data_IF_788662340612
#
_entry.id   IF_788662340612
#
_cell.length_a   1.000
_cell.length_b   1.000
_cell.length_c   1.000
_cell.angle_alpha   90.00
_cell.angle_beta   90.00
_cell.angle_gamma   90.00
#
_symmetry.space_group_name_H-M   'P 1'
#
loop_
_entity.id
_entity.type
_entity.pdbx_description
1 polymer ?
#
# COMPACT_ATOMS: atom_id res chain seq x y z
N UNK A 1 19.06 15.15 -1.66
CA UNK A 1 18.77 15.08 -3.21
C UNK A 1 19.59 15.49 -4.11
N UNK A 2 20.42 16.76 -4.04
CA UNK A 2 21.19 17.51 -4.94
C UNK A 2 22.18 18.28 -4.21
N UNK A 3 23.31 17.40 -4.06
CA UNK A 3 24.73 18.01 -3.11
C UNK A 3 25.21 16.91 -2.11
N UNK A 4 26.26 17.12 -1.24
CA UNK A 4 27.19 16.17 -0.69
C UNK A 4 26.26 15.44 -0.10
N UNK A 5 25.23 14.92 0.92
CA UNK A 5 24.70 14.02 1.26
C UNK A 5 24.38 12.94 -0.15
N UNK A 6 23.66 13.06 -1.31
CA UNK A 6 23.12 12.63 -1.76
C UNK A 6 24.70 12.08 -2.53
N UNK A 7 25.82 12.83 -2.93
CA UNK A 7 26.62 12.34 -3.62
C UNK A 7 27.50 11.73 -2.99
N UNK A 8 27.61 11.46 -1.18
CA UNK A 8 28.15 10.71 -0.16
C UNK A 8 27.11 9.38 -0.40
N UNK A 9 25.89 9.23 -0.09
CA UNK A 9 24.87 8.23 -0.38
C UNK A 9 25.43 7.32 -1.79
N UNK A 10 25.16 8.35 -2.71
CA UNK A 10 25.92 7.40 -4.21
C UNK A 10 27.32 6.66 -4.33
N UNK A 11 28.18 7.47 -3.69
CA UNK A 11 29.32 6.89 -3.47
C UNK A 11 29.64 5.75 -3.24
N UNK A 12 28.81 5.58 -1.53
CA UNK A 12 28.50 4.39 -1.22
C UNK A 12 28.02 4.10 -1.40
N UNK A 13 26.96 3.46 -2.19
CA UNK A 13 26.04 2.60 -3.16
C UNK A 13 27.23 1.84 -4.42
N UNK A 14 27.59 2.70 -4.64
CA UNK A 14 28.70 2.35 -5.90
C UNK A 14 29.37 1.67 -5.33
N UNK A 15 30.59 2.20 -4.63
CA UNK A 15 31.13 1.11 -3.82
C UNK A 15 31.19 0.10 -3.14
N UNK A 16 29.62 -0.45 -2.73
CA UNK A 16 29.34 -1.54 -2.45
C UNK A 16 28.50 -2.33 -3.76
N UNK A 17 28.43 -1.89 -4.78
CA UNK A 17 27.54 -2.50 -5.99
C UNK A 17 26.07 -2.11 -5.98
N UNK A 18 25.72 -1.18 -5.01
CA UNK A 18 24.13 -0.69 -5.35
C UNK A 18 23.89 0.32 -6.63
N UNK A 19 22.92 0.09 -7.16
CA UNK A 19 22.42 0.71 -8.36
C UNK A 19 22.19 2.53 -8.84
N UNK A 20 22.42 2.48 -7.32
CA UNK A 20 21.53 4.63 -6.88
C UNK A 20 22.33 4.87 -7.86
N UNK A 21 22.17 6.11 -8.58
CA UNK A 21 22.78 7.00 -8.78
C UNK A 21 22.20 8.52 -8.68
N UNK A 22 23.10 9.61 -9.00
CA UNK A 22 22.53 10.68 -8.60
C UNK A 22 21.48 11.17 -9.34
N UNK A 23 21.38 11.23 -10.92
CA UNK A 23 20.35 10.81 -11.56
C UNK A 23 18.44 10.43 -10.86
N UNK A 24 18.99 9.66 -10.04
CA UNK A 24 17.26 8.88 -9.36
C UNK A 24 17.56 9.89 -8.33
N UNK A 25 18.45 10.55 -7.04
CA UNK A 25 18.17 11.62 -6.50
C UNK A 25 17.47 12.75 -6.92
N UNK A 26 18.58 13.41 -8.14
CA UNK A 26 17.98 14.78 -8.72
C UNK A 26 16.43 14.69 -9.45
N UNK A 27 16.23 13.63 -9.83
CA UNK A 27 14.62 13.20 -10.11
C UNK A 27 13.40 13.21 -9.51
N UNK A 28 14.18 13.18 -8.39
CA UNK A 28 12.76 12.73 -7.05
C UNK A 28 12.29 14.05 -6.82
N UNK A 29 10.92 13.94 -6.43
CA UNK A 29 9.80 15.12 -5.88
C UNK A 29 9.39 14.09 -5.10
N UNK A 30 8.44 14.77 -4.35
CA UNK A 30 7.26 14.38 -3.78
C UNK A 30 6.21 15.00 -4.52
N UNK A 31 5.34 13.72 -4.52
CA UNK A 31 4.13 14.02 -5.26
C UNK A 31 2.67 14.36 -4.54
N UNK A 32 1.93 15.87 -4.57
CA UNK A 32 0.41 15.95 -4.15
C UNK A 32 -0.39 15.42 -5.02
N UNK A 33 -0.88 14.08 -4.30
CA UNK A 33 -1.98 13.23 -4.82
C UNK A 33 -3.25 13.57 -4.17
N UNK A 34 -4.35 13.46 -4.60
CA UNK A 34 -5.75 13.71 -4.37
C UNK A 34 -6.10 12.31 -3.70
N UNK A 35 -6.53 12.45 -2.39
CA UNK A 35 -6.72 11.02 -1.39
C UNK A 35 -8.24 10.09 -2.26
N UNK A 36 -7.92 8.64 -2.06
CA UNK A 36 -8.93 8.23 -2.13
C UNK A 36 -9.91 8.19 -0.91
N UNK A 37 -11.47 7.77 -1.23
CA UNK A 37 -12.53 7.94 -0.11
C UNK A 37 -13.13 6.95 -0.23
N UNK A 38 -14.17 6.39 1.18
CA UNK A 38 -15.41 5.29 1.05
C UNK A 38 -16.04 6.26 2.09
N UNK A 39 -17.44 6.54 1.61
CA UNK A 39 -18.46 6.69 3.47
C UNK A 39 -18.93 5.29 3.77
N UNK A 40 -18.95 5.33 4.94
CA UNK A 40 -19.32 4.37 6.16
C UNK A 40 -19.85 4.70 7.19
N UNK A 41 -20.55 3.84 7.48
CA UNK A 41 -21.60 4.74 8.85
C UNK A 41 -21.53 6.28 8.92
N UNK A 42 -21.86 6.55 8.24
CA UNK A 42 -22.29 7.91 8.48
C UNK A 42 -20.94 9.23 8.50
N UNK A 43 -19.79 8.93 7.92
CA UNK A 43 -18.77 9.55 7.96
C UNK A 43 -17.87 9.40 6.85
N UNK A 44 -16.71 10.04 6.36
CA UNK A 44 -16.34 9.49 4.59
C UNK A 44 -14.78 9.20 5.33
N UNK A 45 -14.44 7.75 4.91
CA UNK A 45 -12.77 7.68 5.71
C UNK A 45 -12.20 8.00 4.42
N UNK A 46 -10.62 8.74 4.13
CA UNK A 46 -9.72 8.70 3.40
C UNK A 46 -8.59 8.23 3.60
N UNK A 47 -8.02 7.37 2.32
CA UNK A 47 -6.45 7.21 2.32
C UNK A 47 -5.53 7.30 1.19
N UNK A 48 -4.50 7.19 1.37
CA UNK A 48 -3.59 7.50 -0.07
C UNK A 48 -3.59 6.53 -0.92
N UNK A 49 -3.83 7.04 -1.94
CA UNK A 49 -3.89 6.27 -3.56
C UNK A 49 -2.69 4.84 -3.98
N UNK A 50 -2.75 4.08 -4.65
CA UNK A 50 -1.95 3.31 -5.16
C UNK A 50 -0.88 4.18 -5.23
N UNK A 51 0.48 4.12 -5.25
CA UNK A 51 0.95 2.92 -4.91
C UNK A 51 0.72 2.28 -2.83
N UNK A 52 0.11 2.64 -2.47
CA UNK A 52 -0.25 2.54 -1.26
C UNK A 52 -0.95 1.72 -0.82
N UNK A 53 -1.34 0.74 0.10
CA UNK A 53 -1.92 -0.42 0.38
C UNK A 53 -3.48 0.29 1.39
N UNK A 54 -3.81 1.70 1.17
CA UNK A 54 -4.58 2.00 2.66
C UNK A 54 -6.18 1.43 1.97
N UNK A 55 -5.92 1.30 0.16
CA UNK A 55 -7.25 1.21 -0.75
C UNK A 55 -8.02 -0.31 -0.04
N UNK A 56 -7.04 -1.15 0.60
CA UNK A 56 -7.64 -2.07 1.41
C UNK A 56 -8.52 -2.08 2.15
N UNK A 57 -8.47 -1.37 3.10
CA UNK A 57 -9.29 -0.54 4.39
C UNK A 57 -10.97 -0.14 3.66
N UNK A 58 -10.29 0.51 2.71
CA UNK A 58 -11.74 1.43 1.99
C UNK A 58 -12.33 0.09 1.17
N UNK A 59 -11.76 -0.78 0.77
CA UNK A 59 -12.63 -2.50 0.15
C UNK A 59 -13.06 -2.86 1.37
N UNK A 60 -12.31 -2.81 2.68
CA UNK A 60 -13.14 -3.65 3.41
C UNK A 60 -14.45 -3.17 4.10
N UNK A 61 -14.46 -1.97 4.58
CA UNK A 61 -15.30 -0.87 4.87
C UNK A 61 -16.52 -0.83 4.10
N UNK A 62 -16.15 -1.01 2.41
CA UNK A 62 -17.39 -1.21 1.38
C UNK A 62 -17.94 -2.23 1.26
N UNK A 63 -17.09 -3.50 1.62
CA UNK A 63 -18.03 -5.04 1.84
C UNK A 63 -18.94 -4.76 3.26
N UNK A 64 -18.37 -4.37 4.30
CA UNK A 64 -18.85 -4.39 5.88
C UNK A 64 -19.93 -3.43 5.52
N UNK A 65 -20.02 -2.16 5.11
CA UNK A 65 -21.59 -1.38 4.55
C UNK A 65 -22.87 -2.16 3.71
N UNK A 66 -22.05 -3.65 2.88
CA UNK A 66 -23.14 -4.16 2.14
C UNK A 66 -23.76 -5.20 2.75
N UNK A 67 -22.86 -5.61 3.92
CA UNK A 67 -22.86 -6.61 4.90
C UNK A 67 -23.89 -6.08 6.20
N UNK A 68 -24.32 -5.42 6.22
CA UNK A 68 -24.76 -4.18 7.01
C UNK A 68 -24.39 -4.56 8.28
N UNK A 69 -22.96 -4.67 8.83
CA UNK A 69 -22.55 -4.75 10.10
C UNK A 69 -22.86 -4.06 11.01
N UNK A 70 -23.96 -2.94 11.02
CA UNK A 70 -24.30 -2.30 12.29
C UNK A 70 -25.30 -3.40 12.82
N UNK A 71 -25.85 -3.86 12.45
CA UNK A 71 -27.06 -4.75 12.76
C UNK A 71 -26.66 -5.81 14.14
N UNK A 72 -25.15 -6.09 14.08
CA UNK A 72 -24.61 -7.09 14.59
C UNK A 72 -24.06 -6.15 16.22
N UNK A 73 -23.56 -6.61 17.06
CA UNK A 73 -23.17 -5.77 18.21
C UNK A 73 -21.66 -5.68 17.87
N UNK A 74 -21.32 -4.55 18.48
CA UNK A 74 -19.57 -4.48 18.27
C UNK A 74 -18.92 -5.65 19.07
N UNK A 75 -18.05 -6.20 18.24
CA UNK A 75 -17.37 -7.69 18.84
C UNK A 75 -18.24 -9.07 19.21
N UNK A 76 -19.19 -9.33 18.96
CA UNK A 76 -20.05 -10.31 18.06
C UNK A 76 -18.97 -10.94 17.31
N UNK A 77 -19.54 -12.99 17.43
CA UNK A 77 -18.60 -13.45 16.49
C UNK A 77 -18.41 -13.33 15.52
N UNK A 78 -20.30 -13.11 14.79
CA UNK A 78 -20.52 -12.62 13.49
C UNK A 78 -19.61 -11.35 12.67
N UNK A 79 -19.91 -10.47 14.05
CA UNK A 79 -19.02 -9.15 13.52
C UNK A 79 -17.70 -8.99 13.02
N UNK A 80 -16.99 -10.00 14.20
CA UNK A 80 -15.60 -10.09 13.97
C UNK A 80 -15.47 -11.29 12.55
N UNK A 81 -16.13 -11.97 12.29
CA UNK A 81 -16.07 -13.11 10.97
C UNK A 81 -16.63 -11.94 10.11
N UNK A 82 -17.48 -11.40 9.37
CA UNK A 82 -17.56 -10.57 8.60
C UNK A 82 -16.07 -9.86 8.79
N UNK A 83 -16.13 -9.01 9.80
CA UNK A 83 -14.45 -7.62 9.55
C UNK A 83 -13.44 -9.06 8.79
N UNK A 84 -12.96 -9.96 9.66
CA UNK A 84 -12.41 -11.05 8.99
C UNK A 84 -11.99 -11.09 7.46
N UNK A 85 -13.36 -11.68 7.13
CA UNK A 85 -13.28 -12.24 5.89
C UNK A 85 -13.51 -10.95 4.41
N UNK A 86 -13.93 -9.71 5.25
CA UNK A 86 -13.95 -8.48 4.29
C UNK A 86 -12.43 -8.73 3.92
N UNK A 87 -11.84 -7.97 5.43
CA UNK A 87 -10.36 -7.89 5.30
C UNK A 87 -9.58 -8.58 4.56
N UNK A 88 -9.84 -10.20 4.62
CA UNK A 88 -8.83 -11.50 3.76
C UNK A 88 -9.47 -10.91 2.77
N UNK A 89 -10.47 -10.51 1.92
CA UNK A 89 -10.89 -10.35 0.33
C UNK A 89 -10.39 -8.88 0.29
N UNK A 90 -10.64 -8.05 0.53
CA UNK A 90 -9.85 -6.71 0.51
C UNK A 90 -8.19 -6.77 0.09
N UNK A 91 -7.60 -7.64 1.29
CA UNK A 91 -5.85 -7.98 0.82
C UNK A 91 -5.78 -8.81 -0.04
N UNK A 92 -6.14 -10.11 -1.08
CA UNK A 92 -6.09 -10.63 -1.81
C UNK A 92 -6.17 -9.75 -2.91
N UNK A 93 -7.39 -8.56 -2.73
CA UNK A 93 -7.25 -7.95 -4.31
C UNK A 93 -6.36 -7.28 -4.44
N UNK A 94 -6.16 -6.43 -3.26
CA UNK A 94 -4.99 -5.83 -3.14
C UNK A 94 -3.65 -5.74 -3.56
N UNK A 95 -3.24 -7.26 -2.98
CA UNK A 95 -2.36 -8.06 -3.41
C UNK A 95 -2.03 -8.38 -4.79
N UNK A 96 -3.01 -8.58 -5.70
CA UNK A 96 -3.02 -8.51 -6.99
C UNK A 96 -3.16 -7.58 -8.08
N UNK A 97 -3.53 -6.01 -7.56
CA UNK A 97 -3.54 -5.13 -8.57
C UNK A 97 -3.03 -4.29 -8.28
N UNK A 98 -2.42 -3.79 -6.99
CA UNK A 98 -1.98 -2.39 -6.65
C UNK A 98 -0.98 -2.22 -6.98
N UNK A 99 -0.54 -1.23 -8.29
CA UNK A 99 0.59 -1.20 -8.43
C UNK A 99 1.36 0.92 -8.59
N UNK A 100 1.77 0.85 -9.64
CA UNK A 100 2.19 2.56 -9.93
C UNK A 100 1.05 2.87 -11.20
N UNK A 101 0.24 3.69 -11.22
CA UNK A 101 -0.94 3.68 -12.11
C UNK A 101 -0.84 4.12 -13.42
N UNK A 102 0.41 4.61 -13.60
CA UNK A 102 0.79 4.84 -14.91
C UNK A 102 1.33 3.60 -15.99
N UNK A 103 1.21 2.37 -15.11
CA UNK A 103 1.58 0.49 -15.72
C UNK A 103 0.36 0.03 -15.30
N UNK A 104 -0.60 0.54 -15.35
CA UNK A 104 -2.43 -0.36 -14.85
C UNK A 104 -2.16 -0.69 -16.54
N UNK A 105 -1.56 -1.72 -17.74
CA UNK A 105 -2.07 -1.72 -18.36
C UNK A 105 -2.48 -3.08 -19.81
N UNK A 106 -2.85 -3.91 -18.71
CA UNK A 106 -3.79 -4.71 -19.15
C UNK A 106 -4.96 -4.60 -18.54
N UNK A 107 -5.58 -3.87 -17.18
CA UNK A 107 -6.19 -4.18 -16.59
C UNK A 107 -6.77 -2.94 -15.34
N UNK A 108 -7.52 -1.59 -15.92
CA UNK A 108 -7.54 -0.33 -14.91
C UNK A 108 -8.47 0.02 -14.09
N UNK A 109 -8.79 0.44 -13.53
CA UNK A 109 -9.56 0.85 -12.41
C UNK A 109 -10.78 0.44 -12.88
N UNK A 110 -11.06 1.10 -13.40
CA UNK A 110 -12.93 0.50 -14.17
C UNK A 110 -13.04 -0.99 -14.35
N UNK A 111 -11.85 -1.49 -15.20
CA UNK A 111 -11.87 -2.81 -15.39
C UNK A 111 -12.46 -3.70 -13.89
N UNK A 112 -11.44 -3.44 -12.50
CA UNK A 112 -11.35 -4.12 -11.86
C UNK A 112 -12.60 -3.43 -10.81
N UNK A 113 -13.19 -2.27 -11.09
CA UNK A 113 -14.79 -1.92 -10.54
C UNK A 113 -16.25 -2.41 -11.52
N UNK A 114 -15.80 -2.97 -12.51
CA UNK A 114 -16.73 -3.44 -13.29
C UNK A 114 -17.75 -4.65 -12.81
N UNK A 115 -18.83 -4.31 -13.49
CA UNK A 115 -20.14 -5.43 -12.95
C UNK A 115 -19.57 -6.72 -13.15
N UNK A 116 -19.11 -7.20 -13.97
CA UNK A 116 -18.93 -7.91 -14.60
C UNK A 116 -17.27 -9.17 -13.88
N UNK A 117 -16.00 -8.26 -14.28
CA UNK A 117 -15.49 -9.40 -13.13
C UNK A 117 -15.74 -9.29 -11.35
N UNK A 118 -16.79 -7.91 -10.93
CA UNK A 118 -17.15 -8.31 -9.52
C UNK A 118 -18.22 -9.27 -9.42
N UNK A 119 -18.65 -9.66 -10.60
CA UNK A 119 -20.05 -11.12 -10.64
C UNK A 119 -19.16 -12.05 -10.83
N UNK A 120 -18.03 -11.85 -11.03
CA UNK A 120 -17.01 -13.52 -11.39
C UNK A 120 -16.44 -13.38 -10.13
N UNK A 121 -16.07 -12.58 -9.28
CA UNK A 121 -15.12 -12.72 -7.96
C UNK A 121 -16.30 -13.46 -6.95
N UNK A 122 -17.37 -12.68 -7.13
CA UNK A 122 -18.38 -12.79 -5.96
C UNK A 122 -19.11 -14.67 -5.72
N UNK A 123 -18.73 -15.06 -7.65
CA UNK A 123 -19.31 -16.31 -7.07
C UNK A 123 -18.24 -17.08 -6.60
N UNK A 124 -17.12 -17.18 -6.27
CA UNK A 124 -16.10 -17.83 -5.97
C UNK A 124 -16.78 -18.02 -4.18
N UNK A 125 -17.66 -17.01 -3.43
CA UNK A 125 -17.59 -17.17 -2.17
C UNK A 125 -19.04 -17.95 -1.60
N UNK A 126 -18.67 -18.71 -0.53
CA UNK A 126 -19.70 -20.14 -0.08
C UNK A 126 -19.94 -19.20 1.15
N UNK A 127 -21.14 -18.49 1.62
CA UNK A 127 -21.74 -18.19 2.57
C UNK A 127 -22.11 -19.10 3.95
N UNK A 128 -21.64 -20.30 3.46
CA UNK A 128 -22.00 -21.23 4.46
C UNK A 128 -20.86 -21.86 5.47
N UNK A 129 -19.80 -21.42 4.63
CA UNK A 129 -18.10 -21.78 4.95
C UNK A 129 -17.12 -21.73 4.83
N UNK A 130 -16.20 -20.78 5.57
CA UNK A 130 -14.94 -20.60 5.16
C UNK A 130 -13.80 -21.04 4.41
N UNK A 131 -13.26 -20.47 3.56
CA UNK A 131 -13.08 -21.07 2.46
C UNK A 131 -10.93 -20.23 2.47
N UNK A 132 -10.26 -20.94 1.87
CA UNK A 132 -8.99 -21.00 1.79
C UNK A 132 -8.67 -20.25 0.15
N UNK A 133 -9.01 -18.72 0.20
CA UNK A 133 -8.96 -18.49 -1.26
C UNK A 133 -7.30 -17.89 -1.24
N UNK A 134 -7.06 -18.20 -2.68
CA UNK A 134 -5.52 -17.64 -2.93
C UNK A 134 -5.39 -16.03 -3.17
N UNK A 135 -4.01 -15.91 -3.16
CA UNK A 135 -3.81 -14.61 -2.64
C UNK A 135 -3.71 -14.08 -4.27
N UNK A 136 -3.13 -12.34 -4.32
CA UNK A 136 -2.46 -12.00 -4.77
C UNK A 136 -1.00 -11.33 -3.35
N UNK A 137 0.06 -10.89 -3.70
CA UNK A 137 0.77 -11.39 -2.54
C UNK A 137 1.42 -9.79 -1.79
N UNK A 138 1.27 -9.72 -0.81
CA UNK A 138 1.64 -9.09 0.33
C UNK A 138 3.05 -9.75 1.14
N UNK A 139 3.91 -9.13 1.77
CA UNK A 139 4.90 -9.53 2.76
C UNK A 139 4.51 -7.96 4.13
N UNK A 140 5.37 -8.23 5.03
CA UNK A 140 4.53 -7.14 6.19
C UNK A 140 6.14 -5.94 6.24
N UNK A 141 6.07 -4.90 6.72
CA UNK A 141 6.89 -4.28 7.44
C UNK A 141 6.92 -3.64 8.50
N UNK A 142 7.50 -2.73 9.35
CA UNK A 142 7.76 -1.71 10.30
C UNK A 142 7.50 -0.40 10.70
N UNK A 143 6.61 0.27 11.20
CA UNK A 143 6.44 1.86 10.32
C UNK A 143 6.26 2.55 11.65
N UNK A 144 6.52 4.11 11.83
CA UNK A 144 5.53 5.26 12.69
C UNK A 144 4.76 5.62 12.09
N UNK A 145 3.72 5.74 12.39
CA UNK A 145 2.86 7.35 12.45
C UNK A 145 2.56 8.01 13.44
N UNK A 146 1.98 9.28 13.18
CA UNK A 146 2.04 10.39 13.86
C UNK A 146 1.10 11.37 13.20
N UNK A 147 -0.04 11.65 13.88
CA UNK A 147 -0.69 12.46 13.93
C UNK A 147 -1.06 13.99 14.31
N UNK A 148 -1.64 15.04 14.18
CA UNK A 148 -1.35 16.04 14.96
C UNK A 148 -2.52 16.83 14.29
N UNK A 149 -2.71 18.26 15.72
CA UNK A 149 -3.68 19.16 14.96
C UNK A 149 -3.34 20.24 15.93
N UNK A 150 -3.95 21.39 15.05
CA UNK A 150 -3.71 22.68 15.97
C UNK A 150 -5.12 23.53 16.13
N UNK A 151 -5.40 24.93 16.73
CA UNK A 151 -5.99 25.65 16.77
C UNK A 151 -6.80 25.88 15.68
N UNK A 152 -6.48 26.23 14.43
CA UNK A 152 -6.98 27.10 13.25
C UNK A 152 -7.24 26.16 13.01
N UNK A 153 -7.69 24.40 13.43
CA UNK A 153 -8.37 23.36 12.65
C UNK A 153 -7.60 22.88 11.09
N UNK A 154 -6.39 22.93 11.51
CA UNK A 154 -5.62 22.13 10.81
C UNK A 154 -4.94 20.44 11.28
N UNK A 155 -5.15 19.90 10.38
CA UNK A 155 -4.58 18.19 10.71
C UNK A 155 -4.05 17.76 9.82
N UNK A 156 -2.94 16.66 10.47
CA UNK A 156 -1.96 16.15 9.61
C UNK A 156 -2.11 14.84 10.35
N UNK A 157 -2.18 13.43 9.20
CA UNK A 157 -2.17 12.56 9.14
C UNK A 157 -0.67 11.99 8.73
N UNK A 158 0.60 11.74 9.30
CA UNK A 158 2.04 11.24 8.56
C UNK A 158 2.34 9.59 8.92
N UNK A 159 2.63 9.51 8.19
CA UNK A 159 3.38 8.13 8.24
C UNK A 159 4.90 7.83 7.48
N UNK A 160 5.98 7.15 8.03
CA UNK A 160 6.79 7.04 7.61
C UNK A 160 7.73 5.39 8.39
N UNK A 161 8.75 4.66 7.04
CA UNK A 161 9.38 3.31 7.11
C UNK A 161 10.55 3.39 6.55
N UNK A 162 11.31 2.69 6.96
CA UNK A 162 12.43 1.71 6.25
C UNK A 162 11.86 0.66 5.80
N UNK A 163 10.85 0.22 5.66
CA UNK A 163 9.82 -0.98 5.59
C UNK A 163 10.25 -1.88 6.47
N UNK A 164 10.95 -2.57 6.81
CA UNK A 164 11.54 -3.45 7.53
C UNK A 164 12.60 -3.01 8.51
N UNK A 165 11.65 -2.91 10.16
CA UNK A 165 12.86 -1.86 10.71
C UNK A 165 14.08 -1.23 10.75
N UNK A 166 15.13 -1.55 11.05
CA UNK A 166 16.27 0.01 10.22
C UNK A 166 16.23 -0.37 8.93
N UNK A 167 15.35 -1.25 7.97
CA UNK A 167 15.15 -0.84 6.38
C UNK A 167 16.85 -1.81 5.85
N UNK A 168 17.26 -1.95 4.94
CA UNK A 168 18.56 -2.91 4.44
C UNK A 168 19.53 -3.30 5.40
N UNK A 169 19.60 -2.35 7.08
CA UNK A 169 20.69 -2.52 7.75
C UNK A 169 21.97 -1.49 7.46
N UNK A 170 21.81 -0.80 6.03
CA UNK A 170 22.78 -0.09 5.23
C UNK A 170 22.47 1.56 6.33
N UNK A 171 23.75 1.94 7.14
CA UNK A 171 23.73 3.06 7.45
C UNK A 171 25.06 3.51 6.60
N UNK A 172 24.64 5.03 6.16
CA UNK A 172 25.65 5.59 5.00
C UNK A 172 27.18 6.11 5.98
N UNK A 173 28.44 5.67 5.99
CA UNK A 173 29.36 6.77 6.87
C UNK A 173 29.23 8.06 6.60
N UNK A 174 29.36 8.78 8.08
CA UNK A 174 29.48 10.06 8.20
C UNK A 174 27.83 10.96 7.87
N UNK A 175 26.89 10.08 7.29
CA UNK A 175 25.80 11.10 7.33
C UNK A 175 24.60 10.93 8.43
N UNK A 176 24.69 9.36 9.16
CA UNK A 176 23.63 9.11 9.95
C UNK A 176 22.33 8.49 9.09
N UNK A 177 22.16 8.80 8.05
CA UNK A 177 21.53 7.88 7.03
C UNK A 177 21.19 6.52 6.87
N UNK A 178 20.45 6.04 7.57
CA UNK A 178 19.51 4.09 7.36
C UNK A 178 19.55 4.31 6.15
N UNK A 179 19.54 3.39 5.52
CA UNK A 179 18.85 3.21 4.56
C UNK A 179 17.52 2.37 4.30
N UNK A 180 16.21 2.36 3.96
CA UNK A 180 15.20 1.75 3.27
C UNK A 180 15.62 0.42 2.74
N UNK A 181 14.70 -0.66 3.00
CA UNK A 181 15.07 -1.60 1.88
C UNK A 181 13.62 -1.85 1.02
N UNK A 182 12.49 -0.93 1.16
CA UNK A 182 11.16 -0.76 0.92
C UNK A 182 10.99 -1.63 -0.87
N UNK A 183 12.11 -1.36 -1.30
CA UNK A 183 12.33 -2.37 -2.72
C UNK A 183 11.85 -3.59 -2.58
N UNK A 184 11.84 -4.63 -1.41
CA UNK A 184 11.58 -5.54 -1.52
C UNK A 184 9.97 -5.91 -1.62
N UNK A 185 9.18 -4.83 -1.81
CA UNK A 185 7.64 -4.24 -2.07
C UNK A 185 7.63 -5.30 -3.45
N UNK A 186 8.56 -5.11 -4.19
CA UNK A 186 8.63 -5.76 -5.77
C UNK A 186 8.45 -6.73 -5.62
N UNK A 187 7.84 -7.71 -6.82
CA UNK A 187 7.89 -8.96 -7.14
C UNK A 187 9.12 -9.04 -8.58
N UNK A 188 9.89 -10.08 -8.52
CA UNK A 188 10.25 -10.39 -9.71
C UNK A 188 9.21 -11.06 -10.44
N UNK A 189 8.21 -11.65 -10.68
CA UNK A 189 7.59 -12.03 -11.46
C UNK A 189 7.30 -11.55 -12.84
N UNK A 190 7.42 -12.11 -13.61
CA UNK A 190 7.27 -11.78 -15.64
C UNK A 190 5.72 -11.57 -15.38
N UNK A 191 5.26 -10.10 -16.11
CA UNK A 191 3.92 -9.37 -16.14
C UNK A 191 3.35 -8.96 -15.23
N UNK A 192 3.84 -9.13 -13.92
CA UNK A 192 3.00 -8.85 -12.89
C UNK A 192 3.51 -7.00 -12.46
N UNK A 193 1.73 -6.29 -12.41
CA UNK A 193 1.71 -5.17 -12.30
C UNK A 193 3.04 -4.04 -11.77
N UNK A 194 3.46 -5.05 -10.53
CA UNK A 194 4.14 -4.80 -9.41
C UNK A 194 5.83 -5.60 -9.74
N UNK A 195 5.91 -5.92 -10.74
CA UNK A 195 7.37 -6.41 -11.15
C UNK A 195 8.33 -4.99 -10.82
N UNK A 196 9.84 -5.43 -10.06
CA UNK A 196 11.04 -3.94 -10.20
C UNK A 196 11.23 -3.52 -11.89
N UNK A 197 11.31 -2.08 -11.64
CA UNK A 197 11.70 -1.57 -13.00
C UNK A 197 12.27 -0.30 -12.60
N UNK A 198 13.51 0.47 -13.28
CA UNK A 198 13.94 2.07 -13.31
C UNK A 198 12.54 2.63 -12.76
N UNK A 199 13.33 3.97 -12.22
CA UNK A 199 12.09 4.98 -12.21
C UNK A 199 11.04 4.59 -11.24
N UNK A 200 10.18 3.23 -11.19
CA UNK A 200 8.91 3.04 -10.57
C UNK A 200 9.23 2.42 -9.05
N UNK A 201 7.83 2.88 -8.64
CA UNK A 201 7.45 2.39 -6.74
C UNK A 201 7.13 1.11 -6.65
N UNK A 202 7.55 0.71 -5.66
CA UNK A 202 7.52 -0.68 -5.19
C UNK A 202 6.02 -0.26 -4.34
N UNK A 203 5.17 -1.36 -4.43
CA UNK A 203 4.22 -1.55 -3.23
C UNK A 203 4.75 -1.46 -1.72
N UNK A 204 3.52 -0.31 -1.39
CA UNK A 204 3.66 0.47 -0.08
C UNK A 204 2.82 -0.18 0.62
N UNK A 205 3.21 -0.93 2.03
CA UNK A 205 2.44 -0.88 3.05
C UNK A 205 2.62 -0.02 4.20
#
# INVERSE_FOLDING_TARGET
>A
YRGEVAEQLVAHAAANGGSMTMADLDGYRPEWVTPIRKDFAGYTVHEIPPNGQGIAALMALGMLDKLELARFSVDSVESQHLQIEAMKLAFADTYRWVADAGHMTEVTAEDLLSDAYLSERARLIDPARAQTFSHGTPPRGGTIYLSAADESGMMISLIQSNYMGFGSGIVVPGTGVSLQNRGFGFTMQEGHANRVAGGKRPFHT
#
